data_IF_490285184986
#
_entry.id   IF_490285184986
#
_cell.length_a   1.000
_cell.length_b   1.000
_cell.length_c   1.000
_cell.angle_alpha   90.00
_cell.angle_beta   90.00
_cell.angle_gamma   90.00
#
_symmetry.space_group_name_H-M   'P 1'
#
loop_
_entity.id
_entity.type
_entity.pdbx_description
1 polymer ?
#
# COMPACT_ATOMS: atom_id res chain seq x y z
N UNK A 1 -16.64 0.73 -22.56
CA UNK A 1 -15.34 -0.23 -21.31
C UNK A 1 -16.19 0.33 -19.84
N UNK A 2 -16.34 -0.74 -19.43
CA UNK A 2 -16.77 0.09 -17.55
C UNK A 2 -15.65 -0.34 -17.24
N UNK A 3 -15.22 0.50 -15.88
CA UNK A 3 -14.05 0.64 -15.45
C UNK A 3 -14.11 1.14 -13.92
N UNK A 4 -13.80 0.45 -12.91
CA UNK A 4 -13.70 0.48 -11.42
C UNK A 4 -12.68 1.38 -11.22
N UNK A 5 -12.68 2.22 -10.88
CA UNK A 5 -11.13 3.05 -10.06
C UNK A 5 -11.44 2.93 -9.01
N UNK A 6 -10.22 2.56 -8.40
CA UNK A 6 -9.82 2.51 -7.02
C UNK A 6 -9.30 3.75 -6.53
N UNK A 7 -9.99 4.70 -5.60
CA UNK A 7 -9.33 6.12 -4.98
C UNK A 7 -8.98 6.11 -3.45
N UNK A 8 -8.19 6.29 -3.12
CA UNK A 8 -7.59 6.60 -1.50
C UNK A 8 -7.42 8.04 -1.58
N UNK A 9 -8.28 8.75 -1.92
CA UNK A 9 -7.76 10.61 -1.44
C UNK A 9 -7.11 10.84 -1.57
N UNK A 10 -5.69 10.03 -2.05
CA UNK A 10 -4.13 10.66 -2.41
C UNK A 10 -4.20 11.09 -4.03
N UNK A 11 -2.96 11.83 -4.43
CA UNK A 11 -3.07 12.90 -5.61
C UNK A 11 -3.08 12.17 -6.95
N UNK A 12 -2.30 10.42 -6.18
CA UNK A 12 -2.04 9.66 -7.03
C UNK A 12 -3.43 8.98 -8.03
N UNK A 13 -4.38 8.33 -7.29
CA UNK A 13 -5.43 7.91 -7.61
C UNK A 13 -6.29 8.94 -8.08
N UNK A 14 -6.57 10.39 -7.68
CA UNK A 14 -7.10 11.30 -8.15
C UNK A 14 -6.72 11.68 -9.94
N UNK A 15 -5.83 11.78 -10.24
CA UNK A 15 -4.85 11.81 -11.48
C UNK A 15 -5.28 10.69 -12.06
N UNK A 16 -5.43 9.20 -11.78
CA UNK A 16 -6.07 8.13 -12.66
C UNK A 16 -7.35 8.65 -12.85
N UNK A 17 -8.04 9.35 -12.16
CA UNK A 17 -9.18 9.73 -12.62
C UNK A 17 -9.51 10.97 -13.58
N UNK A 18 -8.35 11.80 -13.37
CA UNK A 18 -8.74 12.39 -14.55
C UNK A 18 -8.17 11.96 -16.05
N UNK A 19 -7.14 10.99 -15.98
CA UNK A 19 -6.32 10.62 -17.11
C UNK A 19 -7.27 9.64 -17.85
N UNK A 20 -8.50 8.66 -17.25
CA UNK A 20 -9.27 7.73 -17.95
C UNK A 20 -10.65 9.42 -18.13
N UNK A 21 -10.43 9.75 -17.94
CA UNK A 21 -11.24 10.97 -18.46
C UNK A 21 -11.22 11.94 -19.59
N UNK A 22 -10.13 11.65 -19.82
CA UNK A 22 -9.02 12.51 -20.74
C UNK A 22 -8.78 11.68 -22.08
N UNK A 23 -8.70 10.05 -21.82
CA UNK A 23 -8.55 9.61 -22.57
C UNK A 23 -9.95 8.98 -23.24
N UNK A 24 -11.10 9.47 -22.78
CA UNK A 24 -13.06 9.34 -23.33
C UNK A 24 -13.51 8.37 -22.82
N UNK A 25 -12.75 7.79 -21.49
CA UNK A 25 -13.89 6.63 -20.93
C UNK A 25 -14.64 7.52 -19.79
N UNK A 26 -15.76 7.19 -20.44
CA UNK A 26 -17.00 7.63 -19.69
C UNK A 26 -17.80 7.08 -18.87
N UNK A 27 -17.95 5.82 -18.58
CA UNK A 27 -18.32 4.63 -18.01
C UNK A 27 -17.18 4.12 -16.86
N UNK A 28 -17.37 5.18 -15.49
CA UNK A 28 -16.67 4.84 -14.74
C UNK A 28 -16.92 4.83 -13.15
N UNK A 29 -16.79 3.99 -12.37
CA UNK A 29 -17.83 4.03 -11.08
C UNK A 29 -16.04 4.21 -10.23
N UNK A 30 -16.05 4.75 -8.82
CA UNK A 30 -15.60 5.17 -8.17
C UNK A 30 -15.30 4.31 -6.77
N UNK A 31 -14.44 3.94 -6.28
CA UNK A 31 -14.51 3.21 -5.09
C UNK A 31 -13.42 3.42 -3.95
N UNK A 32 -14.13 3.55 -2.85
CA UNK A 32 -13.00 3.49 -1.59
C UNK A 32 -13.17 2.29 -1.08
N UNK A 33 -12.00 1.69 -0.69
CA UNK A 33 -11.87 0.68 0.15
C UNK A 33 -11.39 1.02 1.90
N UNK A 34 -12.32 1.25 2.72
CA UNK A 34 -12.09 1.06 3.64
C UNK A 34 -11.86 0.03 4.63
N UNK A 35 -10.44 0.05 4.93
CA UNK A 35 -9.76 -1.34 5.46
C UNK A 35 -9.36 -0.89 7.01
N UNK A 36 -9.31 0.21 7.53
CA UNK A 36 -8.67 0.60 8.91
C UNK A 36 -9.62 0.20 10.18
N UNK A 37 -8.80 0.35 11.14
CA UNK A 37 -9.68 -0.49 12.60
C UNK A 37 -11.11 0.11 13.21
N UNK A 38 -12.02 -0.24 13.55
CA UNK A 38 -12.99 0.31 13.94
C UNK A 38 -13.12 0.61 15.67
N UNK A 39 -11.37 1.69 15.44
CA UNK A 39 -11.27 1.89 16.87
C UNK A 39 -11.41 3.44 16.85
N UNK A 40 -12.35 3.87 17.80
CA UNK A 40 -12.30 5.82 18.29
C UNK A 40 -10.74 6.50 17.82
N UNK A 41 -10.20 6.47 17.28
CA UNK A 41 -8.39 6.43 17.21
C UNK A 41 -7.88 6.35 15.59
N UNK A 42 -8.82 5.77 14.79
CA UNK A 42 -8.31 5.26 13.78
C UNK A 42 -9.15 5.82 12.43
N UNK A 43 -10.55 6.38 12.76
CA UNK A 43 -11.37 6.65 12.44
C UNK A 43 -10.98 7.93 11.19
N UNK A 44 -10.41 9.28 11.99
CA UNK A 44 -10.32 10.56 11.44
C UNK A 44 -9.75 10.25 10.39
N UNK A 45 -8.43 9.64 9.76
CA UNK A 45 -8.16 9.80 8.77
C UNK A 45 -8.55 9.05 7.66
N UNK A 46 -9.73 7.88 7.46
CA UNK A 46 -10.04 7.39 6.64
C UNK A 46 -11.44 8.28 6.32
N UNK A 47 -12.12 9.06 7.05
CA UNK A 47 -13.04 9.99 6.82
C UNK A 47 -12.57 11.13 6.29
N UNK A 48 -11.40 11.58 6.55
CA UNK A 48 -10.43 13.01 5.22
C UNK A 48 -10.44 12.35 4.26
N UNK A 49 -10.10 11.07 3.97
CA UNK A 49 -9.60 10.02 3.04
C UNK A 49 -11.31 10.24 2.07
N UNK A 50 -12.17 9.73 2.40
CA UNK A 50 -13.74 9.43 2.01
C UNK A 50 -13.85 10.80 1.56
N UNK A 51 -13.98 11.57 2.64
CA UNK A 51 -14.40 13.56 1.87
C UNK A 51 -13.60 13.89 0.75
N UNK A 52 -12.34 13.49 0.69
CA UNK A 52 -11.23 14.06 -0.49
C UNK A 52 -11.78 12.89 -1.68
N UNK A 53 -12.48 11.81 -1.48
CA UNK A 53 -12.52 10.89 -2.88
C UNK A 53 -13.86 11.39 -2.99
N UNK A 54 -14.96 12.08 -2.09
CA UNK A 54 -16.28 12.59 -2.41
C UNK A 54 -16.06 13.92 -3.60
N UNK A 55 -15.30 14.63 -2.64
CA UNK A 55 -14.84 16.21 -3.58
C UNK A 55 -14.03 15.48 -5.14
N UNK A 56 -13.10 14.89 -5.32
CA UNK A 56 -12.89 14.27 -6.51
C UNK A 56 -14.20 13.66 -6.94
N UNK A 57 -14.53 13.00 -7.06
CA UNK A 57 -16.68 12.25 -7.61
C UNK A 57 -17.05 13.85 -7.87
N UNK A 58 -17.40 14.45 -7.17
CA UNK A 58 -18.31 15.32 -7.55
C UNK A 58 -17.54 16.44 -8.66
N UNK A 59 -16.35 16.60 -8.37
CA UNK A 59 -15.76 17.20 -9.73
C UNK A 59 -16.30 17.05 -11.18
N UNK A 60 -15.60 15.27 -11.28
CA UNK A 60 -15.99 14.66 -12.55
C UNK A 60 -17.24 14.25 -12.47
N UNK A 61 -18.20 14.03 -11.85
CA UNK A 61 -19.74 13.70 -12.13
C UNK A 61 -19.88 12.33 -11.57
N UNK A 62 -18.96 11.60 -11.65
CA UNK A 62 -19.03 10.42 -11.30
C UNK A 62 -19.23 9.38 -9.80
N UNK A 63 -20.04 8.45 -9.77
CA UNK A 63 -20.40 8.19 -8.82
C UNK A 63 -19.11 7.37 -7.60
N UNK A 64 -19.53 7.45 -6.47
CA UNK A 64 -18.91 6.80 -5.68
C UNK A 64 -19.45 6.01 -4.36
N UNK A 65 -18.42 4.80 -4.44
CA UNK A 65 -19.06 3.90 -3.45
C UNK A 65 -18.20 4.10 -2.09
N UNK A 66 -18.53 3.65 -0.76
CA UNK A 66 -17.14 3.21 0.06
C UNK A 66 -17.90 1.64 0.46
N UNK A 67 -16.59 0.90 -0.03
CA UNK A 67 -17.01 -0.55 0.76
C UNK A 67 -16.15 -0.48 1.81
N UNK A 68 -16.49 -1.91 2.57
CA UNK A 68 -15.54 -2.26 3.85
C UNK A 68 -15.12 -3.50 3.57
N UNK A 69 -14.19 -3.75 3.76
CA UNK A 69 -13.20 -5.10 3.65
C UNK A 69 -12.36 -5.20 4.46
N UNK A 70 -12.76 -4.71 5.72
CA UNK A 70 -11.86 -4.86 7.25
C UNK A 70 -11.74 -5.85 8.13
N UNK A 71 -12.51 -6.89 8.06
CA UNK A 71 -12.47 -8.07 8.56
C UNK A 71 -11.49 -8.94 7.35
N UNK A 72 -11.60 -8.66 6.35
CA UNK A 72 -10.93 -9.59 5.64
C UNK A 72 -9.74 -9.05 5.20
N UNK A 73 -9.33 -7.94 5.25
CA UNK A 73 -8.09 -7.12 5.54
C UNK A 73 -7.28 -7.83 6.89
N UNK A 74 -8.23 -7.75 8.25
CA UNK A 74 -7.85 -8.20 9.38
C UNK A 74 -6.91 -9.66 9.24
N UNK A 75 -7.92 -10.51 8.75
CA UNK A 75 -7.61 -12.24 8.81
C UNK A 75 -6.85 -12.13 7.81
N UNK A 76 -6.71 -11.66 6.64
CA UNK A 76 -5.69 -12.01 5.21
C UNK A 76 -4.51 -11.16 5.69
N UNK A 77 -4.52 -9.75 6.00
CA UNK A 77 -3.06 -9.48 5.86
C UNK A 77 -2.36 -9.30 7.04
N UNK A 78 -3.30 -8.85 8.39
CA UNK A 78 -2.42 -7.85 9.52
C UNK A 78 -2.25 -9.87 10.58
N UNK A 79 -3.07 -10.60 10.33
CA UNK A 79 -2.47 -11.95 11.14
C UNK A 79 -1.85 -12.76 10.25
N UNK A 80 -1.38 -12.65 9.34
CA UNK A 80 -0.22 -13.19 7.91
C UNK A 80 0.88 -12.30 8.81
N UNK A 81 0.80 -10.69 8.76
CA UNK A 81 2.27 -10.21 9.09
C UNK A 81 2.63 -10.33 10.76
N UNK A 82 1.78 -10.62 11.77
CA UNK A 82 2.01 -10.57 12.97
C UNK A 82 2.63 -12.40 12.91
N UNK A 83 1.77 -13.21 12.18
CA UNK A 83 2.28 -14.61 12.03
C UNK A 83 4.44 -14.71 11.88
N UNK A 84 4.46 -13.33 10.80
CA UNK A 84 5.85 -13.73 10.24
C UNK A 84 6.57 -13.21 10.98
N UNK A 85 6.05 -11.74 11.63
CA UNK A 85 7.23 -11.50 12.75
C UNK A 85 7.77 -12.06 13.80
N UNK A 86 6.17 -13.01 14.28
CA UNK A 86 6.60 -13.74 15.22
C UNK A 86 7.58 -14.88 14.94
N UNK A 87 7.59 -15.29 13.53
CA UNK A 87 8.89 -16.50 12.96
C UNK A 87 10.13 -15.62 12.99
N UNK A 88 10.27 -14.23 13.19
CA UNK A 88 11.49 -13.84 12.91
C UNK A 88 11.44 -13.03 11.64
N UNK A 89 10.75 -12.96 10.43
CA UNK A 89 10.48 -12.54 9.74
C UNK A 89 10.07 -11.53 9.19
N UNK A 90 10.72 -10.35 8.43
CA UNK A 90 10.00 -9.16 8.07
C UNK A 90 8.99 -8.92 6.89
N UNK A 91 7.86 -9.29 7.32
CA UNK A 91 6.66 -9.13 6.16
C UNK A 91 6.60 -7.50 5.39
N UNK A 92 5.54 -7.39 4.15
CA UNK A 92 5.65 -6.68 3.52
C UNK A 92 3.73 -6.66 3.33
N UNK A 93 3.72 -6.17 4.48
CA UNK A 93 1.33 -5.88 4.49
C UNK A 93 1.02 -5.92 2.79
N UNK A 94 1.61 -4.90 2.09
CA UNK A 94 0.92 -3.91 1.44
C UNK A 94 0.83 -5.00 0.32
N UNK A 95 2.00 -5.99 0.08
CA UNK A 95 1.76 -6.76 -0.74
C UNK A 95 0.95 -7.72 -0.60
N UNK A 96 0.40 -8.03 0.61
CA UNK A 96 -0.60 -8.87 0.71
C UNK A 96 -2.02 -8.49 0.33
N UNK A 97 -2.21 -7.08 0.64
CA UNK A 97 -3.39 -6.14 0.82
C UNK A 97 -3.41 -5.67 -0.66
N UNK A 98 -2.62 -5.83 -2.06
CA UNK A 98 -2.81 -5.58 -3.34
C UNK A 98 -3.19 -7.37 -3.39
N UNK A 99 -2.72 -8.37 -3.03
CA UNK A 99 -2.92 -9.53 -3.55
C UNK A 99 -4.24 -9.88 -3.30
N UNK A 100 -4.34 -9.54 -2.01
CA UNK A 100 -6.06 -10.46 -1.19
C UNK A 100 -7.15 -9.38 -1.09
N UNK A 101 -6.77 -8.40 -0.83
CA UNK A 101 -7.75 -7.12 -0.95
C UNK A 101 -7.94 -6.37 -1.79
N UNK A 102 -7.15 -5.64 -2.99
CA UNK A 102 -7.95 -4.67 -3.70
C UNK A 102 -7.87 -5.93 -5.11
N UNK A 103 -7.30 -6.92 -5.35
CA UNK A 103 -7.42 -7.37 -6.85
C UNK A 103 -7.93 -8.90 -6.17
N UNK A 104 -8.14 -9.09 -4.88
CA UNK A 104 -9.09 -10.73 -4.47
C UNK A 104 -10.55 -10.08 -3.70
N UNK A 105 -10.61 -10.17 -2.84
CA UNK A 105 -12.05 -9.95 -2.01
C UNK A 105 -12.84 -8.62 -3.36
N UNK A 106 -11.85 -7.45 -3.60
CA UNK A 106 -12.84 -6.61 -4.04
C UNK A 106 -13.03 -7.18 -5.42
N UNK A 107 -12.45 -7.52 -5.93
CA UNK A 107 -12.55 -8.23 -7.62
C UNK A 107 -13.89 -9.37 -7.34
N UNK A 108 -14.04 -10.29 -6.62
CA UNK A 108 -14.34 -11.00 -6.17
C UNK A 108 -15.92 -9.99 -5.97
N UNK A 109 -16.56 -9.32 -5.15
CA UNK A 109 -17.58 -9.04 -4.84
C UNK A 109 -17.73 -7.67 -5.85
N UNK A 110 -17.18 -6.62 -6.11
CA UNK A 110 -17.83 -5.89 -7.07
C UNK A 110 -16.93 -5.44 -7.94
N UNK A 111 -15.98 -5.56 -8.16
CA UNK A 111 -14.50 -5.36 -9.76
C UNK A 111 -15.56 -6.38 -11.11
N UNK A 112 -15.59 -7.28 -10.52
CA UNK A 112 -16.04 -8.59 -11.34
C UNK A 112 -17.15 -8.15 -12.35
N UNK A 113 -18.02 -6.91 -11.87
CA UNK A 113 -18.81 -6.32 -12.51
C UNK A 113 -19.03 -5.31 -13.80
N UNK A 114 -17.24 -4.88 -13.69
CA UNK A 114 -16.57 -4.12 -14.86
C UNK A 114 -15.32 -4.58 -15.56
N UNK A 115 -15.24 -4.37 -16.32
CA UNK A 115 -14.33 -4.91 -17.87
C UNK A 115 -13.04 -4.54 -17.38
N UNK A 116 -12.56 -3.50 -16.58
CA UNK A 116 -10.85 -3.19 -15.89
C UNK A 116 -11.02 -2.35 -14.46
N UNK A 117 -10.45 -3.13 -14.28
CA UNK A 117 -9.62 -2.10 -12.61
C UNK A 117 -8.94 -1.07 -12.53
N UNK A 118 -8.74 0.19 -12.61
CA UNK A 118 -8.03 0.81 -12.30
C UNK A 118 -7.49 1.44 -11.40
N UNK A 119 -5.80 1.92 -10.99
CA UNK A 119 -5.45 2.07 -9.76
C UNK A 119 -4.61 3.00 -9.74
N UNK A 120 -4.19 3.76 -8.68
CA UNK A 120 -3.04 5.00 -8.85
C UNK A 120 -1.60 3.87 -8.29
N UNK A 121 -1.26 2.69 -8.51
CA UNK A 121 0.11 1.92 -8.75
C UNK A 121 0.93 2.93 -9.59
N UNK A 122 2.09 3.09 -9.62
CA UNK A 122 3.18 3.14 -10.65
C UNK A 122 3.76 1.70 -10.80
N UNK A 123 3.07 1.35 -12.07
CA UNK A 123 3.32 -0.20 -12.86
C UNK A 123 2.84 0.23 -14.31
N UNK A 124 3.40 -0.72 -14.87
CA UNK A 124 2.79 -0.80 -16.42
C UNK A 124 2.22 -1.91 -16.85
N UNK A 125 1.50 -2.28 -17.94
CA UNK A 125 1.26 -3.55 -18.86
C UNK A 125 1.82 -3.45 -19.96
N UNK A 126 2.64 -4.56 -20.00
CA UNK A 126 3.15 -4.96 -21.59
C UNK A 126 2.55 -6.02 -21.97
N UNK A 127 2.44 -6.03 -23.48
CA UNK A 127 2.09 -7.29 -24.41
C UNK A 127 2.97 -8.27 -24.87
N UNK A 128 3.49 -8.76 -25.05
CA UNK A 128 4.40 -10.00 -25.66
C UNK A 128 3.16 -10.96 -26.43
N UNK A 129 3.18 -11.11 -27.76
CA UNK A 129 2.21 -11.42 -28.87
C UNK A 129 0.96 -11.45 -27.63
N UNK A 130 -0.12 -12.19 -27.30
CA UNK A 130 -1.10 -12.46 -26.82
C UNK A 130 -1.28 -12.36 -25.25
N UNK A 131 0.01 -12.51 -24.65
CA UNK A 131 0.26 -12.44 -23.21
C UNK A 131 0.77 -11.21 -22.50
N UNK A 132 0.06 -10.83 -21.72
CA UNK A 132 -0.20 -9.53 -20.66
C UNK A 132 1.00 -9.61 -19.76
N UNK A 133 1.75 -8.83 -19.79
CA UNK A 133 2.83 -8.49 -18.72
C UNK A 133 2.75 -7.41 -17.79
N UNK A 134 3.14 -7.78 -16.19
CA UNK A 134 3.25 -6.91 -16.03
C UNK A 134 4.38 -6.13 -15.97
N UNK A 135 4.68 -4.33 -15.94
CA UNK A 135 6.05 -3.99 -16.61
C UNK A 135 6.56 -3.35 -15.70
N UNK A 136 7.62 -2.36 -15.35
CA UNK A 136 8.27 -1.49 -14.77
C UNK A 136 7.49 0.05 -15.05
N UNK A 137 7.39 0.86 -13.71
CA UNK A 137 6.68 2.16 -14.28
C UNK A 137 7.91 2.80 -15.10
N UNK A 138 7.72 4.05 -15.52
CA UNK A 138 8.57 4.73 -15.95
C UNK A 138 9.61 6.11 -15.08
N UNK A 139 8.75 5.75 -14.13
CA UNK A 139 9.55 6.81 -12.63
C UNK A 139 10.58 5.76 -12.16
N UNK A 140 11.66 5.38 -12.34
CA UNK A 140 12.50 4.36 -11.11
C UNK A 140 12.84 4.47 -9.79
N UNK A 141 12.38 5.97 -9.25
CA UNK A 141 12.17 5.93 -8.06
C UNK A 141 10.23 5.78 -6.81
N UNK A 142 9.66 5.49 -8.05
CA UNK A 142 8.27 5.64 -7.28
C UNK A 142 7.67 4.28 -8.23
N UNK A 143 8.31 3.87 -8.93
CA UNK A 143 8.65 2.11 -9.80
C UNK A 143 7.67 1.37 -7.72
N UNK A 144 6.78 0.67 -8.34
CA UNK A 144 6.01 -0.20 -7.11
C UNK A 144 5.43 -1.55 -7.87
N UNK A 145 6.10 -2.19 -8.71
CA UNK A 145 6.03 -3.21 -9.50
C UNK A 145 6.28 -4.76 -8.33
N UNK A 146 7.38 -4.23 -7.37
CA UNK A 146 7.50 -5.08 -6.39
C UNK A 146 6.28 -5.13 -5.34
N UNK A 147 5.37 -4.35 -5.56
CA UNK A 147 4.16 -4.44 -4.25
C UNK A 147 3.39 -5.11 -5.11
N UNK A 148 3.32 -5.49 -6.28
CA UNK A 148 2.65 -6.28 -6.97
C UNK A 148 3.08 -7.54 -7.43
N UNK A 149 3.96 -7.81 -6.90
CA UNK A 149 5.16 -9.11 -7.37
C UNK A 149 4.43 -10.36 -6.97
N UNK A 150 3.11 -10.35 -6.30
CA UNK A 150 2.31 -11.32 -5.47
C UNK A 150 1.28 -11.63 -6.43
N UNK A 151 0.62 -10.59 -7.02
CA UNK A 151 -0.89 -10.52 -7.71
C UNK A 151 -0.58 -12.00 -8.53
N UNK A 152 -2.08 -12.66 -9.09
CA UNK A 152 -1.52 -14.02 -10.15
C UNK A 152 -2.13 -13.38 -11.88
N UNK A 153 -2.04 -13.81 -12.64
CA UNK A 153 -2.00 -13.64 -13.88
C UNK A 153 -3.44 -13.06 -14.00
N UNK A 154 -4.52 -14.14 -13.46
CA UNK A 154 -5.81 -13.48 -13.73
C UNK A 154 -6.03 -12.03 -13.41
N UNK A 155 -5.27 -11.83 -12.07
CA UNK A 155 -5.75 -10.59 -11.26
C UNK A 155 -5.33 -9.66 -12.38
N UNK A 156 -4.03 -9.36 -12.97
CA UNK A 156 -3.53 -8.84 -13.73
C UNK A 156 -3.88 -8.54 -15.14
N UNK A 157 -4.88 -9.39 -15.53
CA UNK A 157 -5.96 -9.42 -16.69
C UNK A 157 -6.92 -8.12 -16.76
N UNK A 158 -7.28 -7.97 -15.71
CA UNK A 158 -8.57 -7.02 -15.10
C UNK A 158 -7.88 -5.34 -14.72
N UNK A 159 -6.36 -5.45 -14.65
CA UNK A 159 -6.00 -4.06 -14.19
C UNK A 159 -5.58 -3.28 -14.89
N UNK A 160 -5.43 -2.13 -14.37
CA UNK A 160 -4.70 -1.17 -15.68
C UNK A 160 -4.40 -0.13 -14.24
N UNK A 161 -3.10 0.58 -15.21
CA UNK A 161 -2.38 1.31 -14.35
C UNK A 161 -2.25 2.51 -14.96
N UNK A 162 -3.24 3.77 -15.15
CA UNK A 162 -3.06 4.92 -16.27
C UNK A 162 -2.10 6.18 -15.35
N UNK A 163 -1.47 5.64 -14.63
CA UNK A 163 -0.10 6.66 -14.39
C UNK A 163 1.15 6.28 -14.08
N UNK A 164 1.30 5.24 -15.12
CA UNK A 164 2.61 4.29 -14.66
C UNK A 164 3.86 4.70 -15.92
N UNK A 165 3.32 5.34 -16.89
CA UNK A 165 4.18 6.11 -17.64
C UNK A 165 4.45 7.63 -17.62
N UNK A 166 3.98 8.05 -16.34
CA UNK A 166 4.35 9.50 -15.95
C UNK A 166 5.84 9.25 -14.64
N UNK A 167 6.26 10.28 -15.13
CA UNK A 167 7.22 10.55 -13.34
C UNK A 167 6.28 11.51 -12.03
N UNK A 168 6.76 10.90 -11.23
CA UNK A 168 5.61 11.56 -10.40
C UNK A 168 5.54 13.16 -10.00
N UNK A 169 6.46 13.70 -10.83
CA UNK A 169 6.47 15.10 -10.90
C UNK A 169 5.25 15.79 -11.89
N UNK A 170 5.22 14.79 -12.95
CA UNK A 170 4.11 14.73 -14.06
C UNK A 170 2.83 14.86 -13.34
N UNK A 171 2.73 14.12 -12.79
CA UNK A 171 1.34 13.80 -12.33
C UNK A 171 1.03 14.76 -10.71
N UNK A 172 1.88 15.34 -9.94
CA UNK A 172 1.36 16.42 -8.82
C UNK A 172 1.46 17.58 -10.04
N UNK A 173 2.07 17.97 -11.06
CA UNK A 173 1.78 18.96 -12.19
C UNK A 173 0.32 18.97 -12.72
N UNK A 174 0.02 17.99 -13.49
CA UNK A 174 -1.54 17.94 -13.74
C UNK A 174 -2.39 18.18 -12.60
N UNK A 175 -2.21 17.06 -11.42
CA UNK A 175 -3.14 17.26 -10.22
C UNK A 175 -2.80 19.08 -10.08
N UNK A 176 -2.29 19.80 -10.07
CA UNK A 176 -2.44 21.55 -9.90
C UNK A 176 -2.94 22.14 -11.08
N UNK A 177 -2.65 21.67 -12.17
CA UNK A 177 -3.07 22.50 -13.32
C UNK A 177 -4.35 22.30 -13.64
N UNK A 178 -4.78 20.83 -13.24
CA UNK A 178 -6.78 20.93 -13.14
C UNK A 178 -7.59 20.89 -12.02
N UNK A 179 -6.40 21.47 -11.11
CA UNK A 179 -6.98 22.03 -9.79
C UNK A 179 -7.71 21.16 -9.01
N UNK A 180 -6.97 19.67 -9.09
CA UNK A 180 -7.58 18.98 -8.07
C UNK A 180 -7.23 19.11 -6.59
N UNK A 181 -8.42 18.68 -5.70
CA UNK A 181 -8.96 19.48 -4.36
C UNK A 181 -7.75 18.98 -3.71
N UNK A 182 -6.75 17.55 -3.81
CA UNK A 182 -5.87 17.25 -3.54
C UNK A 182 -4.46 17.51 -3.91
N UNK A 183 -4.61 18.67 -4.68
CA UNK A 183 -3.40 18.90 -5.48
C UNK A 183 -1.90 18.92 -4.69
N UNK A 184 -2.21 19.37 -3.56
CA UNK A 184 -1.15 19.64 -2.46
C UNK A 184 -1.08 18.82 -1.02
N UNK A 185 -1.74 17.94 -1.30
CA UNK A 185 -1.58 16.66 -0.15
C UNK A 185 -0.52 16.26 -0.67
N UNK A 186 0.30 15.78 0.82
CA UNK A 186 1.84 15.34 0.85
C UNK A 186 0.98 13.49 0.39
N UNK A 187 2.41 13.21 -0.13
CA UNK A 187 2.04 11.60 -0.01
C UNK A 187 2.21 10.81 1.26
N UNK A 188 0.86 9.74 1.02
CA UNK A 188 1.06 8.86 2.49
C UNK A 188 2.94 8.53 2.65
N UNK A 189 2.98 8.42 4.04
CA UNK A 189 4.36 8.04 4.52
C UNK A 189 4.18 6.55 5.39
N UNK A 190 4.63 5.76 4.77
CA UNK A 190 3.90 4.58 5.58
C UNK A 190 3.46 3.50 5.12
N UNK A 191 3.21 2.40 5.79
CA UNK A 191 2.49 0.91 5.60
C UNK A 191 1.01 1.79 5.40
N UNK A 192 0.42 1.55 4.25
CA UNK A 192 -1.14 2.28 3.96
C UNK A 192 -2.42 1.95 4.87
N UNK A 193 -2.35 1.22 5.82
CA UNK A 193 -3.23 0.51 7.15
C UNK A 193 -3.08 1.10 8.31
N UNK A 194 -1.64 1.68 9.17
CA UNK A 194 -1.23 1.79 9.98
C UNK A 194 -1.46 3.70 9.81
N UNK A 195 -1.91 4.20 8.79
CA UNK A 195 -1.81 5.83 9.27
C UNK A 195 -0.79 5.99 9.66
N UNK A 196 -1.88 7.11 10.96
CA UNK A 196 -0.03 7.77 11.45
C UNK A 196 0.43 6.50 12.78
N UNK A 197 -0.27 5.34 12.81
CA UNK A 197 0.52 4.56 13.99
C UNK A 197 1.94 4.03 13.57
N UNK A 198 2.53 4.17 14.47
CA UNK A 198 3.95 4.00 14.59
C UNK A 198 3.79 2.40 14.39
N UNK A 199 4.46 1.66 13.41
CA UNK A 199 4.86 -0.05 13.50
C UNK A 199 5.22 -0.45 14.71
N UNK A 200 5.90 0.44 15.57
CA UNK A 200 6.99 -0.44 16.38
C UNK A 200 5.66 -1.07 18.11
N UNK A 201 4.64 0.47 17.99
CA UNK A 201 3.63 0.72 18.82
C UNK A 201 2.26 -0.25 18.40
N UNK A 202 2.12 -0.39 17.33
CA UNK A 202 0.99 -1.73 16.42
C UNK A 202 1.99 -3.12 16.95
N UNK A 203 3.03 -3.43 16.82
CA UNK A 203 3.92 -4.59 17.15
C UNK A 203 3.83 -5.01 18.78
N UNK A 204 4.11 -3.70 19.46
CA UNK A 204 4.05 -3.86 21.02
C UNK A 204 2.63 -4.21 21.34
N UNK A 205 1.57 -3.44 20.65
CA UNK A 205 0.27 -3.94 21.30
C UNK A 205 -0.20 -5.53 21.10
N UNK A 206 0.63 -5.71 20.23
CA UNK A 206 0.00 -7.17 19.45
C UNK A 206 0.94 -8.33 20.53
N UNK A 207 2.13 -8.01 20.57
CA UNK A 207 3.41 -9.56 20.90
C UNK A 207 4.03 -9.12 22.27
N UNK A 208 3.43 -7.29 22.45
CA UNK A 208 4.53 -7.61 23.97
C UNK A 208 6.04 -7.17 23.63
N UNK A 209 6.41 -7.44 24.79
CA UNK A 209 7.94 -6.89 24.73
C UNK A 209 8.45 -8.32 25.44
N UNK A 210 9.46 -8.50 24.94
CA UNK A 210 10.50 -10.05 25.09
C UNK A 210 11.95 -9.29 24.93
N UNK A 211 12.23 -9.40 26.11
CA UNK A 211 13.71 -8.67 26.42
C UNK A 211 14.55 -9.73 26.27
N UNK A 212 16.04 -9.61 25.60
CA UNK A 212 16.87 -10.86 25.16
C UNK A 212 17.89 -9.64 24.72
N UNK A 213 19.69 -10.71 24.81
CA UNK A 213 20.36 -9.68 24.67
C UNK A 213 20.80 -9.91 22.86
N UNK A 214 21.60 -8.58 22.66
CA UNK A 214 22.18 -8.39 21.34
C UNK A 214 23.60 -8.92 21.87
N UNK A 215 23.69 -10.07 20.66
CA UNK A 215 25.50 -10.66 20.33
C UNK A 215 25.97 -10.19 19.47
N UNK A 216 27.42 -9.44 19.68
CA UNK A 216 28.18 -9.44 18.51
C UNK A 216 28.45 -11.09 17.94
N UNK A 217 28.19 -11.63 16.55
CA UNK A 217 28.14 -12.90 16.32
C UNK A 217 30.08 -13.66 16.33
N UNK A 218 30.62 -12.36 16.14
CA UNK A 218 32.05 -13.37 15.96
C UNK A 218 32.59 -13.27 17.15
N UNK A 219 32.53 -12.85 18.57
CA UNK A 219 32.92 -13.11 19.78
C UNK A 219 32.33 -13.29 20.65
N UNK A 220 31.25 -13.44 20.66
CA UNK A 220 29.76 -13.83 21.33
C UNK A 220 29.44 -12.90 22.58
N UNK A 221 30.30 -12.08 22.29
CA UNK A 221 30.05 -10.78 23.46
C UNK A 221 28.70 -9.94 23.61
N UNK A 222 28.06 -9.69 24.89
CA UNK A 222 26.48 -8.89 25.47
C UNK A 222 27.03 -7.11 24.74
N UNK A 223 26.22 -7.22 23.51
CA UNK A 223 26.63 -5.53 23.67
C UNK A 223 25.71 -4.57 24.32
N UNK A 224 24.22 -5.23 24.51
CA UNK A 224 23.28 -4.61 24.62
C UNK A 224 21.93 -5.48 24.95
N UNK A 225 20.58 -5.22 25.24
CA UNK A 225 19.40 -6.28 25.01
C UNK A 225 18.58 -5.11 23.98
N UNK A 226 17.89 -6.19 23.81
CA UNK A 226 16.32 -5.39 22.67
C UNK A 226 15.12 -5.68 23.74
N UNK A 227 13.99 -4.81 22.91
CA UNK A 227 12.59 -5.29 23.90
C UNK A 227 11.93 -6.29 23.03
N UNK A 228 12.48 -7.19 22.10
CA UNK A 228 11.72 -8.26 21.19
C UNK A 228 12.45 -8.26 20.08
N UNK A 229 13.07 -9.34 19.55
CA UNK A 229 13.37 -9.36 18.03
C UNK A 229 12.50 -8.85 16.96
N UNK A 230 11.42 -9.27 17.13
CA UNK A 230 10.36 -8.23 16.63
C UNK A 230 10.61 -6.99 15.95
N UNK A 231 11.20 -6.27 16.63
CA UNK A 231 11.49 -5.14 16.22
C UNK A 231 12.15 -4.55 15.57
N UNK A 232 12.95 -5.71 15.12
CA UNK A 232 14.47 -5.72 14.74
C UNK A 232 14.35 -6.27 12.87
N UNK A 233 15.08 -6.11 11.98
CA UNK A 233 15.16 -6.42 10.66
C UNK A 233 16.66 -6.84 9.89
N UNK A 234 16.73 -7.90 9.51
CA UNK A 234 18.14 -8.54 9.07
C UNK A 234 18.55 -6.99 8.36
N UNK A 235 19.64 -6.87 8.46
CA UNK A 235 20.49 -5.49 7.71
C UNK A 235 20.16 -4.71 8.33
N UNK A 236 19.46 -4.07 9.43
CA UNK A 236 18.79 -3.05 10.13
C UNK A 236 19.92 -2.17 10.74
N UNK A 237 20.87 -0.87 10.77
CA UNK A 237 21.33 -1.11 11.10
C UNK A 237 21.19 0.39 12.66
N UNK A 238 20.22 1.96 12.09
CA UNK A 238 19.00 2.42 12.90
C UNK A 238 18.40 1.90 13.97
N UNK A 239 18.44 2.68 15.29
CA UNK A 239 17.77 1.58 16.30
C UNK A 239 18.18 0.75 17.15
N UNK A 240 19.27 0.66 17.16
CA UNK A 240 20.09 -0.53 18.14
C UNK A 240 20.47 -0.18 19.42
N UNK A 241 20.73 1.20 19.47
CA UNK A 241 20.57 1.44 21.13
C UNK A 241 22.32 0.96 21.04
N UNK A 242 23.80 1.13 20.23
CA UNK A 242 24.64 0.53 20.87
C UNK A 242 26.17 1.55 20.25
N UNK A 243 26.49 1.35 20.65
CA UNK A 243 27.97 2.40 20.80
C UNK A 243 29.35 1.43 20.01
N UNK A 244 29.94 2.21 19.36
CA UNK A 244 31.35 1.39 19.18
C UNK A 244 31.43 0.72 17.62
N UNK A 245 29.69 1.01 16.59
CA UNK A 245 30.11 0.25 15.57
C UNK A 245 30.50 0.77 14.33
N UNK A 246 29.78 0.08 13.19
CA UNK A 246 28.66 0.19 12.92
C UNK A 246 28.23 -1.39 12.98
N UNK A 247 27.27 -1.83 13.76
CA UNK A 247 26.33 -2.68 13.99
C UNK A 247 25.17 -2.47 13.35
N UNK A 248 25.35 -4.08 12.64
CA UNK A 248 24.05 -4.50 11.68
C UNK A 248 23.43 -5.86 12.23
N UNK A 249 22.23 -6.11 11.94
CA UNK A 249 21.64 -7.18 12.67
C UNK A 249 21.89 -7.96 11.30
N UNK A 250 22.40 -8.90 11.71
CA UNK A 250 22.61 -10.54 10.33
C UNK A 250 21.83 -11.58 10.58
N UNK A 251 21.61 -11.72 12.32
CA UNK A 251 20.51 -12.83 12.79
C UNK A 251 19.42 -12.62 14.08
N UNK A 252 18.77 -13.23 14.22
CA UNK A 252 17.34 -13.22 15.06
C UNK A 252 16.88 -14.65 15.49
N UNK A 253 17.34 -15.13 16.77
CA UNK A 253 17.03 -16.25 17.37
C UNK A 253 15.70 -16.14 17.81
N UNK A 254 14.78 -16.73 17.36
CA UNK A 254 13.54 -16.65 17.61
C UNK A 254 12.99 -16.99 18.60
#
# INVERSE_FOLDING_TARGET
MSIAVLISGGVDSAVVVHKLKEEGHDDLQLFYIRIGMDTDEGDCAAEEDIEMCTLIAKKYGLPLEVVSLHQEYWDNVMEYALRAVKQGLTPNPDMMCNRMIKFGYFEERWGKDFDMTATGHYANTAFVGDTKYLAMAVDPVKDQTDFLAQITYEQLLHLMFPIGNLPKEEVRRIAQEVHMPNAYRKDSQGICFLGQINYNDFIRRHLGVKKGPIIEIETGKKLGEHNGFWFHTIGQRKGLGLSGGPWYVVKKNV
#
